data_IF_734350869532
#
_entry.id   IF_734350869532
#
_cell.length_a   1.000
_cell.length_b   1.000
_cell.length_c   1.000
_cell.angle_alpha   90.00
_cell.angle_beta   90.00
_cell.angle_gamma   90.00
#
_symmetry.space_group_name_H-M   'P 1'
#
loop_
_entity.id
_entity.type
_entity.pdbx_description
1 polymer ?
#
# COMPACT_ATOMS: atom_id res chain seq x y z
N UNK A 1 47.26 -33.79 29.89
CA UNK A 1 48.35 -32.63 29.46
C UNK A 1 47.73 -32.43 28.27
N UNK A 2 46.50 -31.43 28.51
CA UNK A 2 46.15 -30.77 27.12
C UNK A 2 46.48 -29.26 27.73
N UNK A 3 47.17 -28.42 26.77
CA UNK A 3 47.40 -27.25 26.50
C UNK A 3 46.48 -26.40 25.90
N UNK A 4 46.15 -25.48 26.81
CA UNK A 4 44.82 -24.46 26.16
C UNK A 4 45.53 -23.46 24.91
N UNK A 5 44.62 -23.73 23.94
CA UNK A 5 45.08 -22.57 23.07
C UNK A 5 44.63 -21.26 23.23
N UNK A 6 45.50 -20.13 22.95
CA UNK A 6 45.75 -19.01 23.31
C UNK A 6 43.96 -17.70 22.67
N UNK A 7 43.53 -18.28 21.35
CA UNK A 7 42.86 -17.53 20.28
C UNK A 7 41.29 -18.13 20.73
N UNK A 8 41.10 -18.12 21.01
CA UNK A 8 39.47 -18.81 21.34
C UNK A 8 38.91 -16.99 22.16
N UNK A 9 37.97 -16.66 21.09
CA UNK A 9 37.73 -15.25 21.20
C UNK A 9 36.01 -14.93 21.83
N UNK A 10 35.59 -16.21 22.31
CA UNK A 10 34.39 -16.33 22.33
C UNK A 10 34.68 -17.01 24.29
N UNK A 11 35.25 -17.17 25.32
CA UNK A 11 35.18 -17.52 26.41
C UNK A 11 35.52 -16.55 27.33
N UNK A 12 34.56 -15.32 27.90
CA UNK A 12 35.01 -14.66 28.93
C UNK A 12 33.41 -14.81 29.29
N UNK A 13 32.64 -15.43 30.10
CA UNK A 13 31.48 -15.16 30.87
C UNK A 13 32.36 -15.47 32.42
N UNK A 14 31.79 -14.53 33.00
CA UNK A 14 31.93 -14.57 34.59
C UNK A 14 31.68 -12.99 35.12
N UNK A 15 30.70 -12.99 35.96
CA UNK A 15 30.84 -12.86 37.56
C UNK A 15 29.83 -11.35 37.42
N UNK A 16 29.26 -11.11 37.80
CA UNK A 16 28.31 -10.32 38.80
C UNK A 16 29.04 -10.21 39.85
N UNK A 17 28.90 -9.15 40.83
CA UNK A 17 27.59 -9.17 41.73
C UNK A 17 27.31 -7.05 42.40
N UNK A 18 25.94 -7.24 41.68
CA UNK A 18 25.11 -6.47 43.03
C UNK A 18 25.64 -5.02 43.59
N UNK A 19 24.93 -4.12 43.56
CA UNK A 19 23.80 -3.63 44.46
C UNK A 19 22.92 -2.47 43.77
N UNK A 20 22.37 -2.27 44.68
CA UNK A 20 20.79 -1.58 44.59
C UNK A 20 20.98 -0.20 45.12
N UNK A 21 19.95 0.82 45.26
CA UNK A 21 19.45 1.75 44.63
C UNK A 21 19.78 3.28 44.90
N UNK A 22 19.40 4.38 44.42
CA UNK A 22 19.40 5.30 44.63
C UNK A 22 18.62 6.59 43.95
N UNK A 23 17.30 6.64 44.58
CA UNK A 23 16.46 7.81 44.03
C UNK A 23 17.22 9.13 44.17
N UNK A 24 16.74 10.15 42.88
CA UNK A 24 17.72 11.56 43.02
C UNK A 24 17.50 12.59 41.58
N UNK A 25 16.11 13.04 41.85
CA UNK A 25 16.06 14.41 40.56
C UNK A 25 16.31 15.39 41.46
N UNK A 26 16.62 16.21 40.68
CA UNK A 26 16.59 16.99 39.68
C UNK A 26 17.44 18.43 40.10
N UNK A 27 17.37 18.93 38.65
CA UNK A 27 17.92 20.92 38.69
C UNK A 27 19.31 21.16 37.67
N UNK A 28 19.50 21.68 36.86
CA UNK A 28 20.04 22.75 36.78
C UNK A 28 21.62 23.33 36.33
N UNK A 29 21.77 23.81 35.58
CA UNK A 29 22.41 25.19 35.49
C UNK A 29 23.44 24.72 34.02
N UNK A 30 23.24 25.75 33.59
CA UNK A 30 24.97 26.24 32.30
C UNK A 30 26.08 26.14 33.05
N UNK A 31 26.97 25.77 32.47
CA UNK A 31 28.21 26.00 32.67
C UNK A 31 29.19 25.94 31.36
N UNK A 32 29.76 27.29 31.27
CA UNK A 32 30.46 27.38 30.54
C UNK A 32 32.33 26.91 30.82
N UNK A 33 33.07 26.64 29.81
CA UNK A 33 34.00 26.67 30.18
C UNK A 33 35.11 25.80 28.78
N UNK A 34 35.65 26.80 28.53
CA UNK A 34 37.00 27.16 28.08
C UNK A 34 37.39 26.23 26.87
N UNK A 35 38.48 26.27 25.68
CA UNK A 35 39.21 25.25 24.86
C UNK A 35 40.69 25.58 25.33
N UNK A 36 41.06 24.08 25.29
CA UNK A 36 42.36 23.83 25.77
C UNK A 36 43.34 22.80 25.28
N UNK A 37 43.94 22.29 24.67
CA UNK A 37 45.27 21.48 23.76
C UNK A 37 44.93 20.78 22.67
N UNK A 38 45.88 21.79 21.74
CA UNK A 38 46.51 20.98 20.75
C UNK A 38 47.13 19.59 20.60
N UNK A 39 46.61 18.48 20.34
CA UNK A 39 47.36 17.72 20.34
C UNK A 39 47.82 16.95 18.64
N UNK A 40 48.51 16.73 18.13
CA UNK A 40 48.59 16.54 16.67
C UNK A 40 48.87 14.53 16.41
N UNK A 41 47.52 14.31 16.43
CA UNK A 41 47.57 12.82 16.60
C UNK A 41 46.70 12.57 14.87
N UNK A 42 47.69 11.80 14.44
CA UNK A 42 48.36 11.38 12.99
C UNK A 42 46.37 10.63 12.43
N UNK A 43 46.00 11.24 11.02
CA UNK A 43 44.88 11.59 10.19
C UNK A 43 44.60 10.08 9.97
N UNK A 44 43.49 9.34 10.14
CA UNK A 44 42.69 8.48 9.72
C UNK A 44 42.17 9.23 8.74
N UNK A 45 41.90 9.14 7.37
CA UNK A 45 40.68 9.94 6.33
C UNK A 45 39.61 9.71 7.08
N UNK A 46 38.77 10.78 7.23
CA UNK A 46 37.24 10.69 8.29
C UNK A 46 36.44 10.02 7.26
N UNK A 47 35.86 9.25 7.30
CA UNK A 47 34.65 8.56 6.89
C UNK A 47 33.36 9.58 6.30
N UNK A 48 33.16 9.71 5.47
CA UNK A 48 32.44 11.13 5.07
C UNK A 48 31.36 10.81 5.84
N UNK A 49 30.18 11.72 6.19
CA UNK A 49 28.87 11.83 7.30
C UNK A 49 28.10 10.94 6.56
N UNK A 50 28.26 9.64 6.91
CA UNK A 50 26.86 8.85 6.88
C UNK A 50 25.54 9.44 6.36
N UNK A 51 24.87 10.17 5.93
CA UNK A 51 23.35 10.63 6.24
C UNK A 51 22.93 9.97 6.54
N UNK A 52 21.77 10.04 7.39
CA UNK A 52 21.38 8.88 7.75
C UNK A 52 20.40 8.79 6.65
N UNK A 53 20.21 7.40 6.29
CA UNK A 53 19.93 6.62 5.37
C UNK A 53 18.31 7.01 5.83
N UNK A 54 17.46 7.59 5.67
CA UNK A 54 16.06 7.37 6.07
C UNK A 54 15.70 6.93 7.24
N UNK A 55 15.59 7.55 8.39
CA UNK A 55 15.08 7.25 9.49
C UNK A 55 14.07 6.18 9.51
N UNK A 56 14.26 5.24 9.92
CA UNK A 56 13.18 4.09 10.78
C UNK A 56 12.24 4.63 11.71
N UNK A 57 11.22 5.21 11.17
CA UNK A 57 9.93 5.80 11.88
C UNK A 57 9.40 4.39 13.07
N UNK A 58 10.48 4.08 14.12
CA UNK A 58 10.39 2.96 14.84
C UNK A 58 10.64 3.09 15.90
N UNK A 59 10.86 3.98 16.86
CA UNK A 59 11.02 4.38 18.58
C UNK A 59 9.57 4.10 19.20
N UNK A 60 9.85 3.14 20.56
CA UNK A 60 8.82 3.03 21.30
C UNK A 60 7.67 4.34 21.23
N UNK A 61 6.79 4.68 20.50
CA UNK A 61 5.69 4.99 20.72
C UNK A 61 4.96 6.09 19.61
N UNK A 62 5.67 5.96 18.44
CA UNK A 62 4.90 6.96 17.34
C UNK A 62 4.19 5.88 16.57
N UNK A 63 2.81 6.82 16.28
CA UNK A 63 2.03 6.23 15.35
C UNK A 63 2.57 5.76 14.30
N UNK A 64 2.89 4.93 13.61
CA UNK A 64 3.26 4.70 12.23
C UNK A 64 2.80 5.59 11.16
N UNK A 65 2.92 6.78 10.74
CA UNK A 65 2.55 7.34 9.61
C UNK A 65 2.22 6.40 8.47
N UNK A 66 1.34 6.30 7.76
CA UNK A 66 0.75 5.36 6.63
C UNK A 66 1.95 6.28 5.10
N UNK A 67 2.64 5.22 4.88
CA UNK A 67 3.58 5.70 3.50
C UNK A 67 2.98 6.43 2.30
N UNK A 68 3.41 7.45 1.99
CA UNK A 68 3.54 8.16 0.40
C UNK A 68 2.47 7.09 -0.29
N UNK A 69 3.14 5.83 -0.72
CA UNK A 69 2.84 4.83 -2.02
C UNK A 69 1.57 4.51 -1.46
N UNK A 70 1.19 4.03 -0.11
CA UNK A 70 -0.52 3.24 0.31
C UNK A 70 -1.38 4.51 0.24
N UNK A 71 -0.95 5.77 0.69
CA UNK A 71 -1.51 6.55 0.39
C UNK A 71 -2.06 7.31 -1.27
N UNK A 72 -1.18 7.25 -1.96
CA UNK A 72 -1.60 7.13 -3.19
C UNK A 72 -2.24 5.74 -4.04
N UNK A 73 -2.10 4.70 -3.23
CA UNK A 73 -2.96 3.40 -4.04
C UNK A 73 -4.19 3.54 -3.11
N UNK A 74 -4.24 4.20 -2.21
CA UNK A 74 -5.88 4.44 -1.40
C UNK A 74 -6.71 4.94 -2.55
N UNK A 75 -5.94 6.53 -2.76
CA UNK A 75 -6.31 7.66 -3.43
C UNK A 75 -7.06 6.72 -4.75
N UNK A 76 -6.42 6.28 -5.47
CA UNK A 76 -6.67 5.48 -6.71
C UNK A 76 -7.54 4.28 -6.78
N UNK A 77 -7.76 3.88 -5.62
CA UNK A 77 -8.86 2.72 -5.51
C UNK A 77 -10.32 3.61 -5.19
N UNK A 78 -10.09 4.78 -4.89
CA UNK A 78 -11.66 5.94 -5.05
C UNK A 78 -11.53 6.32 -6.51
N UNK A 79 -10.76 6.75 -7.15
CA UNK A 79 -10.62 7.19 -8.35
C UNK A 79 -11.26 6.39 -9.19
N UNK A 80 -10.69 4.75 -9.27
CA UNK A 80 -11.63 3.22 -9.96
C UNK A 80 -12.57 3.18 -9.36
N UNK A 81 -13.00 3.01 -8.04
CA UNK A 81 -14.71 2.96 -7.94
C UNK A 81 -15.26 4.19 -8.27
N UNK A 82 -14.85 5.73 -8.43
CA UNK A 82 -15.66 6.34 -9.04
C UNK A 82 -16.40 5.84 -10.67
N UNK A 83 -15.01 5.91 -11.66
CA UNK A 83 -14.95 5.57 -12.95
C UNK A 83 -16.02 3.90 -12.88
N UNK A 84 -15.90 3.00 -11.88
CA UNK A 84 -16.38 1.84 -12.10
C UNK A 84 -18.00 1.97 -12.00
N UNK A 85 -18.60 3.04 -11.21
CA UNK A 85 -19.70 3.69 -10.41
C UNK A 85 -20.07 4.05 -11.96
N UNK A 86 -19.44 5.13 -12.37
CA UNK A 86 -20.13 6.04 -13.60
C UNK A 86 -20.41 4.83 -14.54
N UNK A 87 -19.60 4.00 -14.96
CA UNK A 87 -19.50 2.87 -15.82
C UNK A 87 -20.63 1.96 -15.99
N UNK A 88 -20.88 1.64 -14.66
CA UNK A 88 -22.30 0.75 -14.41
C UNK A 88 -23.51 1.91 -14.45
N UNK A 89 -23.58 2.64 -14.16
CA UNK A 89 -24.60 3.43 -14.14
C UNK A 89 -25.24 3.83 -15.66
N UNK A 90 -24.14 4.27 -16.26
CA UNK A 90 -24.39 4.46 -17.63
C UNK A 90 -24.63 2.96 -19.03
N UNK A 91 -24.50 2.22 -18.53
CA UNK A 91 -24.75 0.41 -19.19
C UNK A 91 -26.35 0.54 -18.57
N UNK A 92 -26.24 0.80 -17.55
CA UNK A 92 -27.81 0.20 -17.30
C UNK A 92 -28.75 1.37 -17.95
N UNK A 93 -28.14 2.87 -17.47
CA UNK A 93 -28.91 4.12 -18.41
C UNK A 93 -29.10 3.58 -20.44
N UNK A 94 -28.28 2.57 -20.78
CA UNK A 94 -27.96 2.50 -22.20
C UNK A 94 -29.07 1.13 -22.63
N UNK A 95 -29.71 0.49 -21.63
CA UNK A 95 -30.59 -0.54 -22.02
C UNK A 95 -31.85 -0.06 -22.30
N UNK A 96 -32.26 1.54 -21.94
CA UNK A 96 -33.21 1.91 -22.73
C UNK A 96 -33.39 2.21 -23.85
N UNK A 97 -31.60 2.80 -24.34
CA UNK A 97 -31.77 3.07 -25.75
C UNK A 97 -31.71 1.74 -27.07
N UNK A 98 -31.54 0.37 -26.34
CA UNK A 98 -31.61 -0.88 -27.14
C UNK A 98 -33.31 -0.73 -27.42
N UNK A 99 -34.34 -0.46 -26.36
CA UNK A 99 -35.73 -0.44 -27.14
C UNK A 99 -36.64 0.63 -27.65
N UNK A 100 -35.82 1.78 -27.95
CA UNK A 100 -35.84 2.62 -28.44
C UNK A 100 -35.34 2.58 -30.43
N UNK A 101 -34.72 2.09 -29.98
CA UNK A 101 -34.02 1.40 -31.42
C UNK A 101 -34.36 0.69 -31.85
N UNK A 102 -35.11 -0.50 -31.26
CA UNK A 102 -35.84 -1.64 -31.90
C UNK A 102 -37.24 -1.00 -32.54
N UNK A 103 -38.04 -0.26 -31.57
CA UNK A 103 -39.05 0.46 -31.79
C UNK A 103 -39.43 1.13 -33.26
N UNK A 104 -38.09 2.03 -33.65
CA UNK A 104 -37.71 2.83 -34.63
C UNK A 104 -37.34 2.11 -35.57
N UNK A 105 -36.80 1.19 -35.12
CA UNK A 105 -36.65 0.47 -36.63
C UNK A 105 -37.58 -0.43 -37.12
N UNK A 106 -38.72 -0.50 -36.65
CA UNK A 106 -39.82 -1.51 -36.86
C UNK A 106 -39.25 -3.23 -36.71
N UNK A 107 -38.49 -3.27 -36.58
CA UNK A 107 -37.65 -5.20 -36.37
C UNK A 107 -39.22 -5.90 -35.28
N UNK A 108 -40.09 -6.11 -35.95
CA UNK A 108 -40.96 -7.04 -35.56
C UNK A 108 -41.03 -8.67 -35.04
N UNK A 109 -39.37 -9.21 -35.82
CA UNK A 109 -39.43 -10.41 -35.78
C UNK A 109 -39.05 -11.04 -34.11
N UNK A 110 -39.42 -12.00 -34.01
CA UNK A 110 -39.29 -13.15 -32.64
C UNK A 110 -37.58 -12.57 -32.55
N UNK A 111 -36.69 -12.53 -33.70
CA UNK A 111 -35.71 -12.74 -33.67
C UNK A 111 -34.84 -11.88 -33.29
N UNK A 112 -34.96 -10.18 -33.75
CA UNK A 112 -35.05 -8.75 -33.23
C UNK A 112 -35.17 -8.66 -31.80
N UNK A 113 -35.95 -9.53 -31.18
CA UNK A 113 -36.83 -9.36 -29.66
C UNK A 113 -35.97 -9.96 -28.77
N UNK A 114 -35.55 -11.61 -30.04
CA UNK A 114 -34.33 -12.13 -28.94
C UNK A 114 -32.72 -11.80 -28.72
N UNK A 115 -32.28 -11.25 -29.80
CA UNK A 115 -31.24 -10.53 -29.69
C UNK A 115 -30.78 -9.27 -28.78
N UNK A 116 -32.10 -8.38 -28.75
CA UNK A 116 -32.02 -7.39 -27.74
C UNK A 116 -32.30 -7.83 -26.50
N UNK A 117 -33.16 -8.73 -25.72
CA UNK A 117 -32.86 -9.67 -24.59
C UNK A 117 -31.85 -9.88 -24.46
N UNK A 118 -30.94 -10.24 -25.49
CA UNK A 118 -30.10 -11.45 -25.07
C UNK A 118 -28.52 -9.52 -24.73
N UNK A 119 -29.03 -8.89 -25.44
CA UNK A 119 -27.57 -7.65 -25.39
C UNK A 119 -28.63 -7.40 -24.12
N UNK A 120 -29.41 -6.77 -23.62
CA UNK A 120 -29.77 -6.23 -22.38
C UNK A 120 -29.26 -7.35 -21.06
N UNK A 121 -29.50 -8.00 -21.36
CA UNK A 121 -28.46 -9.32 -20.33
C UNK A 121 -27.24 -9.33 -20.29
N UNK A 122 -26.57 -8.96 -21.19
CA UNK A 122 -24.91 -8.89 -21.35
C UNK A 122 -25.39 -7.42 -20.68
N UNK A 123 -25.04 -6.62 -20.81
CA UNK A 123 -25.62 -5.09 -20.47
C UNK A 123 -25.91 -5.20 -18.98
N UNK A 124 -26.99 -5.36 -18.48
CA UNK A 124 -27.05 -6.23 -17.26
C UNK A 124 -25.92 -6.96 -16.35
N UNK A 125 -25.13 -7.88 -16.52
CA UNK A 125 -24.26 -8.45 -16.38
C UNK A 125 -23.42 -7.57 -16.11
N UNK A 126 -22.85 -6.89 -17.09
CA UNK A 126 -21.43 -5.89 -16.57
C UNK A 126 -22.15 -5.27 -16.08
N UNK A 127 -22.64 -4.64 -16.18
CA UNK A 127 -22.83 -3.33 -14.99
C UNK A 127 -22.79 -3.92 -13.43
N UNK A 128 -23.89 -5.01 -12.99
CA UNK A 128 -23.68 -5.58 -11.97
C UNK A 128 -22.06 -6.19 -11.06
N UNK A 129 -21.18 -6.42 -12.01
CA UNK A 129 -19.90 -6.95 -12.16
C UNK A 129 -19.48 -5.29 -11.65
N UNK A 130 -19.45 -4.83 -12.31
CA UNK A 130 -18.91 -3.32 -12.47
C UNK A 130 -19.17 -2.81 -10.74
N UNK A 131 -20.50 -2.92 -10.69
CA UNK A 131 -20.87 -2.37 -9.54
C UNK A 131 -20.11 -3.03 -8.01
N UNK A 132 -20.07 -4.64 -8.47
CA UNK A 132 -19.30 -5.22 -7.80
C UNK A 132 -17.92 -5.25 -7.29
N UNK A 133 -17.22 -4.77 -8.04
CA UNK A 133 -16.11 -4.52 -8.26
C UNK A 133 -15.92 -3.15 -7.73
N UNK A 134 -17.00 -2.11 -7.94
CA UNK A 134 -16.63 -0.66 -7.29
C UNK A 134 -16.68 -0.89 -5.60
N UNK A 135 -17.90 -1.59 -5.16
CA UNK A 135 -17.64 -2.03 -3.81
C UNK A 135 -16.90 -2.64 -3.07
N UNK A 136 -15.80 -3.93 -4.00
CA UNK A 136 -14.55 -3.84 -3.56
C UNK A 136 -13.33 -3.16 -3.56
N UNK A 137 -13.41 -2.29 -4.70
CA UNK A 137 -12.38 -1.14 -4.18
C UNK A 137 -12.80 -0.27 -3.28
N UNK A 138 -14.26 0.32 -3.14
CA UNK A 138 -14.11 0.84 -1.94
C UNK A 138 -14.02 0.28 -0.31
N UNK A 139 -14.19 -0.82 -0.27
CA UNK A 139 -14.12 -1.71 0.51
C UNK A 139 -12.49 -1.72 0.80
N UNK A 140 -11.67 -2.11 0.56
CA UNK A 140 -10.39 -2.18 -0.42
C UNK A 140 -9.73 -0.59 0.40
N UNK A 141 -10.23 0.42 -0.18
CA UNK A 141 -9.81 1.68 0.35
C UNK A 141 -9.67 2.14 1.67
N UNK A 142 -11.02 1.81 2.34
CA UNK A 142 -11.07 2.04 3.72
C UNK A 142 -10.42 1.03 4.75
N UNK A 143 -10.07 -0.30 4.02
CA UNK A 143 -9.40 -1.02 4.96
C UNK A 143 -7.46 -0.86 4.77
N UNK A 144 -7.48 0.25 3.88
CA UNK A 144 -5.84 0.29 3.47
C UNK A 144 -5.55 1.13 5.01
N UNK A 145 -6.60 1.60 5.62
CA UNK A 145 -5.60 1.99 6.86
C UNK A 145 -5.22 1.59 7.85
N UNK A 146 -6.08 0.51 8.26
CA UNK A 146 -6.55 -0.42 9.14
C UNK A 146 -5.97 -1.86 8.96
N UNK A 147 -5.79 -2.31 7.56
CA UNK A 147 -5.55 -4.04 7.17
C UNK A 147 -4.56 -4.15 7.43
N UNK A 148 -4.63 -5.89 7.24
CA UNK A 148 -3.22 -6.31 7.51
C UNK A 148 -2.85 -6.59 5.80
N UNK A 149 -1.82 -7.72 6.16
CA UNK A 149 -1.36 -8.83 4.87
C UNK A 149 -2.43 -9.11 4.25
N UNK A 150 -3.48 -9.73 4.72
CA UNK A 150 -4.38 -10.23 3.87
C UNK A 150 -5.08 -9.09 2.79
N UNK A 151 -5.58 -7.69 3.50
CA UNK A 151 -5.72 -6.43 2.49
C UNK A 151 -4.63 -6.26 1.47
N UNK A 152 -3.34 -6.21 1.87
CA UNK A 152 -2.19 -6.07 0.68
C UNK A 152 -2.38 -7.16 -0.59
N UNK A 153 -2.43 -8.25 0.04
CA UNK A 153 -2.93 -9.27 -1.18
C UNK A 153 -4.34 -9.13 -1.56
N UNK A 154 -5.18 -8.96 -0.98
CA UNK A 154 -6.51 -8.03 -2.17
C UNK A 154 -6.41 -7.43 -2.48
N UNK A 155 -5.51 -6.63 -2.21
CA UNK A 155 -5.27 -5.02 -3.13
C UNK A 155 -4.72 -5.61 -4.13
N UNK A 156 -3.49 -6.46 -4.52
CA UNK A 156 -2.55 -7.02 -5.50
C UNK A 156 -3.52 -7.54 -6.16
N UNK A 157 -4.20 -8.55 -6.09
CA UNK A 157 -5.06 -9.07 -6.24
C UNK A 157 -6.34 -8.34 -7.31
N UNK A 158 -6.37 -7.40 -6.39
CA UNK A 158 -7.81 -6.40 -7.27
C UNK A 158 -6.80 -5.72 -8.67
N UNK A 159 -5.61 -5.01 -8.20
CA UNK A 159 -4.79 -4.62 -9.03
C UNK A 159 -4.36 -5.24 -10.71
N UNK A 160 -4.41 -6.26 -10.12
CA UNK A 160 -4.39 -7.43 -11.47
C UNK A 160 -5.51 -7.40 -11.89
N UNK A 161 -6.93 -7.88 -11.84
CA UNK A 161 -7.91 -7.50 -12.17
C UNK A 161 -8.02 -6.22 -13.17
N UNK A 162 -8.27 -5.17 -12.16
CA UNK A 162 -8.11 -4.03 -12.99
C UNK A 162 -7.04 -3.62 -14.25
N UNK A 163 -6.27 -4.16 -13.95
CA UNK A 163 -5.36 -4.11 -15.36
C UNK A 163 -5.59 -4.86 -16.24
N UNK A 164 -6.17 -6.04 -16.14
CA UNK A 164 -6.76 -7.24 -17.05
C UNK A 164 -7.94 -6.62 -17.80
N UNK A 165 -8.44 -5.87 -17.09
CA UNK A 165 -10.02 -5.41 -17.22
C UNK A 165 -9.80 -4.17 -18.38
N UNK A 166 -8.58 -3.49 -17.79
CA UNK A 166 -8.29 -2.58 -18.43
C UNK A 166 -7.92 -2.59 -20.23
N UNK A 167 -7.06 -3.63 -20.36
CA UNK A 167 -6.76 -4.55 -21.33
C UNK A 167 -7.86 -4.77 -22.47
N UNK A 168 -8.85 -5.07 -21.69
CA UNK A 168 -9.57 -6.02 -22.61
C UNK A 168 -10.85 -4.93 -23.04
N UNK A 169 -10.72 -3.45 -22.18
CA UNK A 169 -11.75 -2.01 -22.40
C UNK A 169 -10.92 -1.00 -23.26
N UNK A 170 -10.08 -1.17 -23.62
CA UNK A 170 -8.87 -0.43 -24.81
C UNK A 170 -9.96 0.24 -25.70
N UNK A 171 -9.81 1.28 -26.34
CA UNK A 171 -9.04 2.87 -25.53
C UNK A 171 -9.18 3.12 -24.09
N UNK A 172 -10.32 3.06 -24.03
CA UNK A 172 -11.30 3.81 -22.74
C UNK A 172 -10.11 2.97 -21.52
N UNK A 173 -9.85 1.55 -21.21
CA UNK A 173 -9.53 1.14 -20.15
C UNK A 173 -8.37 1.43 -20.05
N UNK A 174 -7.33 2.15 -20.62
CA UNK A 174 -6.08 2.61 -20.34
C UNK A 174 -5.85 3.17 -18.96
N UNK A 175 -6.61 3.99 -18.74
CA UNK A 175 -6.54 4.46 -17.40
C UNK A 175 -6.51 4.19 -16.13
N UNK A 176 -8.12 2.79 -16.48
CA UNK A 176 -7.71 1.70 -15.23
C UNK A 176 -7.01 0.62 -15.13
N UNK A 177 -6.18 0.55 -16.35
CA UNK A 177 -5.27 -0.23 -16.50
C UNK A 177 -3.73 0.08 -16.02
N UNK A 178 -3.71 1.74 -16.19
CA UNK A 178 -2.40 2.36 -15.85
C UNK A 178 -2.65 2.53 -13.75
N UNK A 179 -3.77 3.04 -13.66
CA UNK A 179 -3.73 3.03 -12.09
C UNK A 179 -3.64 1.62 -11.80
N UNK A 180 -4.02 0.23 -11.77
CA UNK A 180 -4.19 -1.24 -11.47
C UNK A 180 -2.43 -1.19 -11.44
N UNK A 181 -2.17 -1.17 -12.77
CA UNK A 181 -0.46 -1.33 -12.15
C UNK A 181 0.27 -1.03 -10.80
N UNK A 182 -0.18 0.63 -11.44
CA UNK A 182 0.41 1.60 -10.15
C UNK A 182 -0.12 1.05 -8.49
N UNK A 183 -1.50 0.79 -8.07
CA UNK A 183 -1.74 0.17 -7.28
C UNK A 183 -0.77 -1.23 -7.00
N UNK A 184 -0.68 -1.94 -7.55
CA UNK A 184 0.44 -3.33 -7.52
C UNK A 184 1.25 -2.66 -7.29
N UNK A 185 2.30 -2.02 -7.57
CA UNK A 185 3.77 -1.52 -7.46
C UNK A 185 3.64 -0.46 -6.29
N UNK A 186 2.49 0.34 -5.48
CA UNK A 186 3.21 1.23 -4.16
C UNK A 186 2.72 -0.09 -3.16
N UNK A 187 1.94 -1.19 -3.37
CA UNK A 187 1.41 -1.87 -2.27
C UNK A 187 2.39 -3.18 -2.21
N UNK A 188 2.84 -3.73 -3.16
CA UNK A 188 4.11 -4.78 -3.15
C UNK A 188 5.64 -4.14 -3.02
N UNK A 189 5.67 -3.13 -2.74
CA UNK A 189 6.97 -2.26 -2.25
C UNK A 189 7.36 -2.63 -0.92
N UNK A 190 8.54 -2.27 -0.62
CA UNK A 190 9.10 -2.79 0.78
C UNK A 190 8.33 -1.60 1.82
N UNK A 191 7.95 -0.41 1.76
CA UNK A 191 7.29 0.20 2.34
C UNK A 191 5.45 -0.33 2.77
N UNK A 192 5.26 -0.10 1.99
CA UNK A 192 3.69 -0.79 1.70
C UNK A 192 3.70 -2.13 2.41
N UNK A 193 4.39 -3.19 2.29
CA UNK A 193 4.50 -4.47 2.69
C UNK A 193 4.75 -4.16 4.45
N UNK A 194 5.89 -3.58 4.86
CA UNK A 194 6.19 -3.27 6.37
C UNK A 194 4.84 -2.62 6.79
N UNK A 195 3.95 -1.62 6.46
CA UNK A 195 2.79 -1.19 6.80
C UNK A 195 1.98 -1.93 7.16
N UNK A 196 1.48 -3.33 6.34
CA UNK A 196 0.75 -4.17 6.70
C UNK A 196 1.01 -5.10 7.21
N UNK A 197 2.29 -5.38 7.79
CA UNK A 197 2.90 -6.55 8.14
C UNK A 197 2.95 -6.33 9.91
N UNK A 198 2.67 -4.58 10.22
CA UNK A 198 3.02 -3.97 11.48
C UNK A 198 2.03 -4.42 12.39
N UNK A 199 2.66 -5.05 13.88
CA UNK A 199 1.82 -5.28 14.71
C UNK A 199 0.48 -4.70 15.10
N UNK A 200 -0.53 -5.21 15.31
CA UNK A 200 -1.78 -4.66 16.07
C UNK A 200 -2.51 -4.70 17.06
N UNK A 201 -1.92 -3.97 18.29
CA UNK A 201 -2.56 -4.49 19.75
C UNK A 201 -3.79 -3.33 19.45
#
# INVERSE_FOLDING_TARGET
MSFGDPNNPYGQQGQQPGQQPGYGQPSGQQGYGYPQGQQPGYGYPQAPPVQPYGGYPGGPGGQLEMPGGVKAARVMLWVISAFQILAGVLLLASMGTIDEAIDNSGATSADAQTFADLGKGILAFMAILMLIFAALSILLALKMKSGGNATRVCAIVYGAFATLGGVFSLPLGIVTMALGILIIVFVAKSDGAAWFQRPRY
#
